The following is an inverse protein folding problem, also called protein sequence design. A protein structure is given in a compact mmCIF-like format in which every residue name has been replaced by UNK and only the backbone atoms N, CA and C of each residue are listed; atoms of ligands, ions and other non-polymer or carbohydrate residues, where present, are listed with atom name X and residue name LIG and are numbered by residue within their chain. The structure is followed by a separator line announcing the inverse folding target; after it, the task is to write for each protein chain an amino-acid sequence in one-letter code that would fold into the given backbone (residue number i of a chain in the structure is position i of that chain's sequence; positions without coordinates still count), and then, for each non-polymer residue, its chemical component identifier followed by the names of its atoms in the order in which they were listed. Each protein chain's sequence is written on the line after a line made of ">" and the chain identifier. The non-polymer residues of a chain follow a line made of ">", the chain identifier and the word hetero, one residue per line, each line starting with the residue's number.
data_IF_241817167279
#
_entry.id   IF_241817167279
#
_cell.length_a   1.000
_cell.length_b   1.000
_cell.length_c   1.000
_cell.angle_alpha   90.00
_cell.angle_beta   90.00
_cell.angle_gamma   90.00
#
_symmetry.space_group_name_H-M   'P 1'
#
loop_
_entity.id
_entity.type
_entity.pdbx_description
1 polymer ?
#
# COMPACT_ATOMS: atom_id res chain seq x y z
N UNK A 1 -5.23 40.41 -6.66
CA UNK A 1 -5.00 39.22 -7.21
C UNK A 1 -3.94 38.51 -6.00
N UNK A 2 -4.58 38.05 -4.75
CA UNK A 2 -3.27 37.28 -4.11
C UNK A 2 -4.40 35.57 -4.25
N UNK A 3 -3.28 34.68 -4.69
CA UNK A 3 -4.36 33.80 -4.80
C UNK A 3 -3.43 32.52 -5.90
N UNK A 4 -2.52 32.36 -5.45
CA UNK A 4 -1.49 30.63 -6.04
C UNK A 4 -0.57 30.54 -5.45
N UNK A 5 0.04 30.37 -4.62
CA UNK A 5 1.68 30.47 -4.21
C UNK A 5 1.31 29.25 -3.27
N UNK A 6 0.35 27.95 -3.18
CA UNK A 6 0.67 26.67 -2.54
C UNK A 6 1.42 25.56 -2.80
N UNK A 7 0.97 25.12 -4.18
CA UNK A 7 1.91 24.22 -4.96
C UNK A 7 3.12 23.84 -5.31
N UNK A 8 3.99 24.31 -4.11
CA UNK A 8 5.37 24.02 -4.39
C UNK A 8 5.87 22.91 -4.22
N UNK A 9 6.08 21.88 -5.14
CA UNK A 9 6.86 20.89 -5.05
C UNK A 9 6.51 19.59 -4.16
N UNK A 10 4.88 19.36 -4.44
CA UNK A 10 3.98 18.00 -3.65
C UNK A 10 4.30 16.67 -4.44
N UNK A 11 5.08 16.18 -3.29
CA UNK A 11 5.06 14.12 -3.93
C UNK A 11 3.58 14.21 -2.89
N UNK A 12 2.91 13.15 -3.92
CA UNK A 12 1.63 13.35 -3.48
C UNK A 12 1.34 11.48 -3.41
N UNK A 13 1.10 10.93 -2.60
CA UNK A 13 0.66 9.61 -2.02
C UNK A 13 -0.51 9.61 -1.98
N UNK A 14 -1.51 8.62 -2.62
CA UNK A 14 -2.80 8.38 -2.68
C UNK A 14 -3.18 6.97 -2.24
N UNK A 15 -2.41 6.21 -1.28
CA UNK A 15 -2.26 4.65 -1.44
C UNK A 15 -2.38 4.14 0.04
N UNK A 16 -2.40 3.33 0.11
CA UNK A 16 -2.33 2.43 1.14
C UNK A 16 -1.05 1.59 1.33
N UNK A 17 -0.10 1.64 2.45
CA UNK A 17 0.77 1.19 2.55
C UNK A 17 1.02 -0.31 2.52
N UNK A 18 1.41 -1.38 2.36
CA UNK A 18 1.72 -2.47 2.64
C UNK A 18 3.13 -3.12 2.77
N UNK A 19 3.47 -4.28 3.60
CA UNK A 19 4.43 -4.61 3.52
C UNK A 19 5.61 -5.01 2.45
N UNK A 20 6.92 -5.18 3.04
CA UNK A 20 7.44 -4.98 1.73
C UNK A 20 7.37 -6.08 0.59
N UNK A 21 7.77 -5.60 -0.27
CA UNK A 21 7.53 -6.69 -1.63
C UNK A 21 9.04 -7.55 -1.43
N UNK A 22 10.08 -6.61 -1.79
CA UNK A 22 11.45 -7.62 -2.21
C UNK A 22 12.47 -7.21 -1.59
N UNK A 23 12.62 -5.97 -0.60
CA UNK A 23 13.56 -5.73 0.03
C UNK A 23 13.52 -4.18 1.06
N UNK A 24 14.46 -4.36 2.61
CA UNK A 24 15.66 -5.47 2.72
C UNK A 24 14.95 -6.98 3.01
N UNK A 25 13.93 -7.12 3.55
CA UNK A 25 13.08 -7.88 3.85
C UNK A 25 11.62 -8.24 3.19
N UNK A 26 11.52 -9.41 2.32
CA UNK A 26 9.89 -9.57 2.11
C UNK A 26 8.71 -9.83 3.09
N UNK A 27 7.91 -9.31 2.88
CA UNK A 27 6.36 -9.70 3.84
C UNK A 27 7.12 -9.01 5.26
N UNK A 28 8.21 -8.15 5.70
CA UNK A 28 8.28 -7.57 6.95
C UNK A 28 7.58 -6.27 7.03
N UNK A 29 6.64 -5.99 7.84
CA UNK A 29 6.48 -5.08 8.52
C UNK A 29 6.27 -4.35 9.98
N UNK A 30 6.57 -3.64 10.66
CA UNK A 30 6.35 -2.87 11.96
C UNK A 30 4.96 -2.44 11.74
N UNK A 31 4.18 -1.98 10.91
CA UNK A 31 2.90 -1.87 10.89
C UNK A 31 1.54 -3.09 10.98
N UNK A 32 0.76 -3.18 12.17
CA UNK A 32 -0.29 -4.20 12.10
C UNK A 32 -1.47 -3.53 11.66
N UNK A 33 -0.96 -2.00 11.80
CA UNK A 33 -2.38 -0.61 11.40
C UNK A 33 -2.60 -1.22 9.96
N UNK A 34 -4.33 -1.08 9.46
CA UNK A 34 -4.88 -1.34 8.41
C UNK A 34 -4.81 -2.58 7.54
N UNK A 35 -4.26 -2.86 7.01
CA UNK A 35 -4.17 -3.87 5.84
C UNK A 35 -3.68 -5.14 6.53
N UNK A 36 -2.75 -4.94 7.12
CA UNK A 36 -1.92 -6.13 7.73
C UNK A 36 -3.03 -6.92 9.15
N UNK A 37 -3.48 -5.72 9.66
CA UNK A 37 -4.22 -5.83 11.05
C UNK A 37 -5.61 -6.96 10.25
N UNK A 38 -5.93 -6.57 9.33
CA UNK A 38 -7.11 -7.10 8.66
C UNK A 38 -6.87 -8.30 8.10
N UNK A 39 -6.04 -8.58 7.16
CA UNK A 39 -5.21 -9.46 6.78
C UNK A 39 -5.17 -11.27 8.12
N UNK A 40 -4.53 -10.24 9.29
CA UNK A 40 -4.87 -11.18 10.25
C UNK A 40 -5.89 -11.56 11.30
N UNK A 41 -6.88 -10.24 10.91
CA UNK A 41 -8.03 -10.42 11.77
C UNK A 41 -9.14 -11.16 10.85
N UNK A 42 -9.37 -11.57 9.56
CA UNK A 42 -9.85 -12.22 8.61
C UNK A 42 -9.11 -13.69 8.54
N UNK A 43 -7.67 -14.14 8.55
CA UNK A 43 -7.00 -14.82 9.03
C UNK A 43 -7.84 -15.69 10.27
N UNK A 44 -7.57 -15.23 11.44
CA UNK A 44 -8.00 -15.57 12.28
C UNK A 44 -9.51 -15.97 12.91
N UNK A 45 -10.41 -15.51 11.75
CA UNK A 45 -11.92 -15.43 12.01
C UNK A 45 -12.52 -14.68 12.72
N UNK A 46 -11.66 -13.83 13.40
CA UNK A 46 -11.98 -12.43 14.21
C UNK A 46 -13.06 -11.68 13.15
N UNK A 47 -13.08 -11.51 12.10
CA UNK A 47 -13.05 -10.35 11.10
C UNK A 47 -14.32 -11.40 10.46
N UNK A 48 -15.54 -11.30 10.89
CA UNK A 48 -17.14 -12.09 10.29
C UNK A 48 -17.72 -11.58 8.82
N UNK A 49 -17.47 -10.19 8.68
CA UNK A 49 -18.45 -9.39 7.91
C UNK A 49 -17.41 -8.03 7.19
N UNK A 50 -17.36 -7.93 6.06
CA UNK A 50 -16.57 -6.71 5.57
C UNK A 50 -17.38 -5.83 5.21
N UNK A 51 -17.86 -4.82 5.52
CA UNK A 51 -18.25 -3.68 5.04
C UNK A 51 -18.07 -2.83 3.74
N UNK A 52 -17.45 -4.00 2.54
CA UNK A 52 -17.05 -3.48 1.07
C UNK A 52 -17.35 -4.26 -0.24
N UNK A 53 -17.07 -3.03 -0.85
CA UNK A 53 -17.69 -3.66 -2.10
C UNK A 53 -16.44 -4.48 -2.56
N UNK A 54 -17.41 -5.68 -2.93
CA UNK A 54 -15.88 -6.89 -3.13
C UNK A 54 -15.33 -6.88 -4.29
N UNK A 55 -15.99 -5.88 -5.35
CA UNK A 55 -15.57 -5.78 -6.72
C UNK A 55 -14.58 -4.31 -6.76
N UNK A 56 -14.74 -3.66 -5.10
CA UNK A 56 -13.94 -2.62 -5.19
C UNK A 56 -12.81 -2.67 -4.91
N UNK A 57 -11.60 -2.32 -5.71
CA UNK A 57 -10.18 -1.88 -6.01
C UNK A 57 -9.47 -1.21 -4.81
N UNK A 58 -8.90 -1.59 -3.47
CA UNK A 58 -7.76 -1.41 -3.29
C UNK A 58 -6.60 -0.68 -3.76
N UNK A 59 -5.84 0.23 -3.27
CA UNK A 59 -4.61 0.95 -4.11
C UNK A 59 -3.63 1.16 -2.85
N UNK A 60 -2.90 -0.77 -3.21
CA UNK A 60 -1.88 -0.72 -2.53
C UNK A 60 -0.48 -0.56 -2.94
N UNK A 61 0.45 0.05 -2.42
CA UNK A 61 1.68 0.16 -2.44
C UNK A 61 2.79 -0.30 -1.24
N UNK A 62 3.81 -1.06 -1.98
CA UNK A 62 4.79 -1.79 -0.77
C UNK A 62 5.65 -0.81 -0.35
N UNK A 63 6.21 -0.28 0.51
CA UNK A 63 7.16 0.26 1.26
C UNK A 63 8.26 0.68 0.56
N UNK A 64 8.82 -0.68 -0.03
CA UNK A 64 10.23 -0.52 -0.75
C UNK A 64 9.71 0.28 -2.01
N UNK A 65 8.71 0.29 -2.45
CA UNK A 65 8.31 0.94 -3.86
C UNK A 65 8.44 2.58 -3.21
N UNK A 66 7.18 2.81 -2.58
CA UNK A 66 7.28 3.80 -1.84
C UNK A 66 8.63 4.77 -1.73
N UNK A 67 9.50 4.24 -1.10
CA UNK A 67 11.48 5.12 -0.83
C UNK A 67 11.97 4.98 -2.10
N UNK A 68 11.44 3.98 -3.32
CA UNK A 68 12.52 4.30 -4.51
C UNK A 68 12.05 5.23 -5.11
N UNK A 69 10.33 5.21 -5.13
CA UNK A 69 10.04 6.54 -5.71
C UNK A 69 10.57 8.12 -5.58
N UNK A 70 10.48 7.53 -3.70
CA UNK A 70 11.33 9.52 -3.22
C UNK A 70 12.37 9.29 -3.65
N UNK A 71 13.26 8.27 -3.97
CA UNK A 71 14.37 8.62 -4.23
C UNK A 71 14.86 9.01 -5.96
N UNK A 72 14.08 8.41 -6.71
CA UNK A 72 13.96 8.70 -7.95
C UNK A 72 13.57 10.29 -8.53
N UNK A 73 12.69 10.67 -7.28
CA UNK A 73 11.75 12.11 -7.50
C UNK A 73 12.55 13.08 -6.88
N UNK A 74 13.51 13.04 -5.90
CA UNK A 74 14.80 13.84 -5.55
C UNK A 74 15.87 13.76 -6.59
N UNK A 75 16.30 12.73 -7.14
CA UNK A 75 17.25 12.65 -8.30
C UNK A 75 16.92 13.78 -9.60
N UNK A 76 15.50 13.97 -10.42
CA UNK A 76 14.66 14.22 -11.01
C UNK A 76 15.12 15.86 -10.27
N UNK A 77 14.47 16.02 -9.27
CA UNK A 77 14.71 17.53 -8.96
C UNK A 77 16.28 17.80 -8.56
N UNK A 78 17.64 17.05 -8.46
CA UNK A 78 18.37 17.38 -8.55
C UNK A 78 19.05 17.95 -9.79
N UNK A 79 18.93 16.87 -11.12
CA UNK A 79 19.14 16.85 -12.14
C UNK A 79 18.89 18.12 -13.22
N UNK A 80 17.27 18.72 -12.81
CA UNK A 80 16.33 19.38 -13.43
C UNK A 80 16.28 20.59 -13.00
N UNK A 81 16.46 20.69 -11.66
CA UNK A 81 16.09 21.86 -10.76
C UNK A 81 14.46 22.44 -10.76
N UNK A 82 13.55 21.50 -11.28
CA UNK A 82 12.65 21.89 -11.34
C UNK A 82 11.55 21.44 -10.41
N UNK A 83 10.56 21.80 -10.10
CA UNK A 83 9.79 21.23 -9.17
C UNK A 83 8.76 20.67 -9.62
N UNK A 84 8.54 19.93 -9.72
CA UNK A 84 7.84 18.53 -10.57
C UNK A 84 6.95 17.92 -9.43
N UNK A 85 5.52 17.47 -10.09
CA UNK A 85 4.44 17.26 -9.01
C UNK A 85 4.56 15.62 -9.89
N UNK A 86 4.40 14.78 -9.15
CA UNK A 86 4.47 13.33 -9.45
C UNK A 86 3.45 12.36 -8.83
N UNK A 87 2.73 12.12 -9.35
CA UNK A 87 1.19 11.31 -9.08
C UNK A 87 1.81 9.76 -9.15
N UNK A 88 1.69 8.95 -7.87
CA UNK A 88 1.46 7.96 -8.19
C UNK A 88 0.63 6.90 -7.50
N UNK A 89 0.09 6.00 -8.47
CA UNK A 89 -1.17 5.37 -8.37
C UNK A 89 -0.80 3.99 -8.22
N UNK A 90 -1.05 2.89 -7.64
CA UNK A 90 -0.61 1.51 -8.24
C UNK A 90 -2.00 0.85 -8.74
N UNK A 91 -3.27 1.72 -8.90
CA UNK A 91 -4.86 0.99 -9.08
C UNK A 91 -4.96 0.59 -10.75
N UNK A 92 -4.07 1.11 -11.57
CA UNK A 92 -3.91 1.22 -12.93
C UNK A 92 -2.97 -0.77 -13.00
N UNK A 93 -1.73 -0.88 -12.26
CA UNK A 93 -1.08 -1.99 -13.00
C UNK A 93 -1.38 -3.31 -11.91
N UNK A 94 -1.70 -3.13 -10.87
CA UNK A 94 -2.03 -4.06 -9.15
C UNK A 94 -3.84 -3.75 -8.81
N UNK A 95 -4.60 -4.20 -9.80
CA UNK A 95 -5.67 -4.40 -8.92
C UNK A 95 -5.85 -5.01 -8.20
N UNK A 96 -5.74 -5.02 -6.71
CA UNK A 96 -6.53 -6.23 -5.51
C UNK A 96 -7.43 -6.16 -5.22
N UNK A 97 -8.94 -7.17 -5.06
CA UNK A 97 -9.73 -7.01 -4.97
C UNK A 97 -10.33 -7.09 -3.16
N UNK A 98 -11.10 -6.90 -2.78
CA UNK A 98 -11.42 -6.50 -1.02
C UNK A 98 -11.67 -8.54 -1.09
N UNK A 99 -12.15 -9.16 -2.50
CA UNK A 99 -12.36 -10.48 -1.78
C UNK A 99 -11.06 -10.98 -1.81
N UNK A 100 -10.24 -10.65 -3.05
CA UNK A 100 -8.74 -11.53 -2.88
C UNK A 100 -7.84 -11.58 -1.56
N UNK A 101 -7.87 -10.03 -0.90
CA UNK A 101 -7.77 -10.14 0.14
C UNK A 101 -8.00 -10.82 1.26
N UNK A 102 -9.33 -11.20 1.51
CA UNK A 102 -9.88 -11.69 1.78
C UNK A 102 -9.46 -13.54 2.12
N UNK A 103 -9.40 -13.81 0.75
CA UNK A 103 -8.95 -15.34 0.35
C UNK A 103 -7.64 -15.46 0.86
N UNK A 104 -6.84 -14.29 0.03
CA UNK A 104 -5.41 -14.81 0.47
C UNK A 104 -4.70 -14.58 2.18
N UNK A 105 -5.76 -14.06 2.83
CA UNK A 105 -5.53 -14.10 4.23
C UNK A 105 -6.54 -15.29 4.62
N UNK A 106 -6.93 -15.80 4.49
CA UNK A 106 -7.80 -17.10 4.68
C UNK A 106 -6.77 -18.24 4.05
N UNK A 107 -5.82 -18.38 3.06
CA UNK A 107 -4.95 -19.38 2.77
C UNK A 107 -3.59 -18.85 3.09
N UNK A 108 -3.51 -17.83 3.78
CA UNK A 108 -2.48 -17.63 4.56
C UNK A 108 -2.42 -18.87 6.18
N UNK A 109 -3.28 -18.37 6.66
CA UNK A 109 -3.91 -19.26 7.76
C UNK A 109 -3.94 -20.24 7.63
N UNK A 110 -4.33 -21.14 6.70
CA UNK A 110 -4.60 -22.42 6.51
C UNK A 110 -3.52 -23.51 5.83
N UNK A 111 -2.43 -21.98 5.33
CA UNK A 111 -1.17 -23.61 4.86
C UNK A 111 0.00 -23.22 4.98
N UNK A 112 0.26 -21.35 6.19
CA UNK A 112 1.64 -21.33 6.26
C UNK A 112 1.61 -21.03 7.68
N UNK A 113 0.19 -20.72 8.49
CA UNK A 113 1.07 -20.39 10.13
C UNK A 113 -0.66 -21.10 10.55
N UNK A 114 -0.39 -21.96 11.11
CA UNK A 114 -1.14 -23.07 11.97
C UNK A 114 -2.11 -21.77 13.28
N UNK A 115 -2.87 -21.49 13.05
CA UNK A 115 -3.02 -20.55 14.31
C UNK A 115 -4.09 -21.39 15.44
N UNK A 116 -3.67 -22.70 15.57
CA UNK A 116 -3.67 -23.53 16.37
C UNK A 116 -2.63 -23.29 17.56
N UNK A 117 -3.57 -22.64 18.33
CA UNK A 117 -3.39 -22.65 19.84
C UNK A 117 -4.38 -24.00 20.82
#
# INVERSE_FOLDING_TARGET
>A
MKGSEKDKGKLMFVFIVVPIWKEPLPGWSDNINGPTGLLIAAGKGVLRTMFCDSQGYADFLPVDVAVNILMLTTMDYMVYRERRIYNCTSSFEYKVTWSDITEIGRKLVSTRIPLNG
#
